data_IF_634290109553
#
_entry.id   IF_634290109553
#
_cell.length_a   1.000
_cell.length_b   1.000
_cell.length_c   1.000
_cell.angle_alpha   90.00
_cell.angle_beta   90.00
_cell.angle_gamma   90.00
#
_symmetry.space_group_name_H-M   'P 1'
#
loop_
_entity.id
_entity.type
_entity.pdbx_description
1 polymer ?
#
# COMPACT_ATOMS: atom_id res chain seq x y z
N UNK A 1 21.17 -3.63 9.35
CA UNK A 1 21.07 -2.56 8.98
C UNK A 1 20.86 -1.48 10.26
N UNK A 2 21.16 -0.46 10.62
CA UNK A 2 20.73 0.23 11.99
C UNK A 2 19.46 1.42 11.29
N UNK A 3 18.72 1.27 12.02
CA UNK A 3 17.18 2.43 11.92
C UNK A 3 18.02 3.92 12.11
N UNK A 4 17.82 4.44 10.60
CA UNK A 4 18.08 6.34 11.78
C UNK A 4 17.32 6.42 12.97
N UNK A 5 18.53 7.44 13.71
CA UNK A 5 17.17 8.28 14.79
C UNK A 5 16.84 9.18 13.93
N UNK A 6 15.53 9.60 14.47
CA UNK A 6 14.70 10.98 14.38
C UNK A 6 15.86 12.05 14.72
N UNK A 7 15.54 12.90 14.47
CA UNK A 7 16.29 13.83 14.38
C UNK A 7 15.36 15.33 13.84
N UNK A 8 15.82 16.37 14.79
CA UNK A 8 14.72 18.15 14.49
C UNK A 8 13.70 17.59 14.45
N UNK A 9 12.68 18.30 13.70
CA UNK A 9 10.83 18.11 13.63
C UNK A 9 10.70 17.00 14.26
N UNK A 10 11.39 15.84 13.48
CA UNK A 10 10.93 14.27 14.33
C UNK A 10 10.83 14.18 15.31
N UNK A 11 11.56 14.72 16.09
CA UNK A 11 11.53 14.54 17.81
C UNK A 11 9.90 15.21 17.64
N UNK A 12 9.21 15.95 17.39
CA UNK A 12 8.45 16.38 18.23
C UNK A 12 7.14 15.68 17.98
N UNK A 13 6.99 14.67 16.48
CA UNK A 13 6.00 13.92 17.17
C UNK A 13 6.55 12.44 17.98
N UNK A 14 7.44 12.74 19.09
CA UNK A 14 7.13 11.79 19.97
C UNK A 14 6.54 12.79 21.12
N UNK A 15 6.74 14.11 21.18
CA UNK A 15 5.98 14.98 22.63
C UNK A 15 4.27 14.97 21.72
N UNK A 16 4.17 14.15 20.64
CA UNK A 16 2.50 14.45 20.70
C UNK A 16 1.61 13.76 21.64
N UNK A 17 0.71 14.42 22.52
CA UNK A 17 -0.09 14.25 23.33
C UNK A 17 -0.41 12.61 23.17
N UNK A 18 -1.37 11.76 24.25
CA UNK A 18 -0.97 10.75 24.13
C UNK A 18 -2.40 10.80 24.39
N UNK A 19 -3.17 11.67 24.47
CA UNK A 19 -4.56 11.42 24.02
C UNK A 19 -5.23 12.15 22.78
N UNK A 20 -6.09 11.70 22.15
CA UNK A 20 -7.08 12.53 21.21
C UNK A 20 -6.52 12.01 19.88
N UNK A 21 -6.64 12.69 18.71
CA UNK A 21 -6.55 12.21 17.18
C UNK A 21 -4.92 12.68 16.87
N UNK A 22 -4.18 12.43 16.07
CA UNK A 22 -3.34 12.85 15.94
C UNK A 22 -2.68 12.54 14.16
N UNK A 23 -2.22 13.31 13.46
CA UNK A 23 -2.24 12.92 11.68
C UNK A 23 -1.09 13.36 11.42
N UNK A 24 0.16 12.57 10.96
CA UNK A 24 1.48 13.05 10.83
C UNK A 24 1.15 12.51 9.26
N UNK A 25 1.72 13.40 8.16
CA UNK A 25 1.79 13.46 7.11
C UNK A 25 3.25 13.50 6.64
N UNK A 26 3.94 12.61 5.96
CA UNK A 26 4.90 12.97 5.25
C UNK A 26 5.51 12.49 3.79
N UNK A 27 6.77 13.21 2.96
CA UNK A 27 6.71 12.39 1.94
C UNK A 27 7.53 11.21 1.72
N UNK A 28 7.80 10.16 0.31
CA UNK A 28 8.97 9.21 0.50
C UNK A 28 9.78 9.76 1.06
N UNK A 29 10.44 8.70 2.14
CA UNK A 29 11.81 8.49 2.89
C UNK A 29 11.74 9.64 4.08
N UNK A 30 10.58 10.21 4.22
CA UNK A 30 10.94 10.89 5.69
C UNK A 30 10.88 10.76 7.17
N UNK A 31 11.19 9.16 6.91
CA UNK A 31 11.62 8.28 8.11
C UNK A 31 9.45 8.25 9.39
N UNK A 32 8.84 7.92 8.16
CA UNK A 32 7.65 7.84 8.99
C UNK A 32 7.39 6.39 10.20
N UNK A 33 8.19 5.28 9.09
CA UNK A 33 8.17 4.08 9.74
C UNK A 33 8.65 3.96 11.07
N UNK A 34 10.12 4.82 11.16
CA UNK A 34 10.90 4.99 12.50
C UNK A 34 9.83 5.79 13.41
N UNK A 35 9.28 6.74 13.02
CA UNK A 35 8.61 7.56 13.36
C UNK A 35 7.53 6.30 13.96
N UNK A 36 7.07 6.03 13.82
CA UNK A 36 5.81 4.63 14.31
C UNK A 36 6.42 4.00 15.28
N UNK A 37 7.52 3.37 14.84
CA UNK A 37 8.09 2.63 16.20
C UNK A 37 8.40 3.26 17.11
N UNK A 38 9.41 4.61 17.09
CA UNK A 38 9.55 5.44 18.30
C UNK A 38 8.33 5.55 19.32
N UNK A 39 6.99 5.72 18.26
CA UNK A 39 5.77 6.61 18.79
C UNK A 39 5.39 5.71 19.55
N UNK A 40 4.87 4.14 19.12
CA UNK A 40 4.50 2.93 19.86
C UNK A 40 5.47 2.70 21.28
N UNK A 41 6.83 2.88 21.11
CA UNK A 41 7.46 2.11 22.41
C UNK A 41 7.33 3.61 23.27
N UNK A 42 7.25 4.88 22.65
CA UNK A 42 6.48 6.08 23.67
C UNK A 42 5.92 5.42 24.64
N UNK A 43 4.70 5.51 23.79
CA UNK A 43 3.05 5.52 24.65
C UNK A 43 3.48 3.97 25.25
N UNK A 44 3.82 3.10 24.70
CA UNK A 44 3.63 1.82 25.49
C UNK A 44 4.77 1.80 27.01
N UNK A 45 5.73 2.76 27.14
CA UNK A 45 6.23 3.32 28.36
C UNK A 45 5.93 4.28 29.31
N UNK A 46 3.94 5.19 28.77
CA UNK A 46 3.66 6.06 29.93
C UNK A 46 3.23 4.82 30.83
N UNK A 47 2.17 3.93 30.55
CA UNK A 47 1.62 2.83 31.34
C UNK A 47 1.68 1.50 30.72
N UNK A 48 2.40 0.70 31.69
CA UNK A 48 2.77 -0.52 31.43
C UNK A 48 1.69 -1.82 31.42
N UNK A 49 0.28 -0.79 31.75
CA UNK A 49 -0.94 -2.02 31.73
C UNK A 49 -1.62 -1.61 30.56
N UNK A 50 -1.39 -0.35 29.91
CA UNK A 50 -2.31 0.32 29.01
C UNK A 50 -1.14 -0.27 27.54
N UNK A 51 -2.41 -0.80 26.74
CA UNK A 51 -2.15 -1.02 25.32
C UNK A 51 -1.73 -0.44 24.14
N UNK A 52 -1.01 -0.39 23.45
CA UNK A 52 -0.55 0.33 22.54
C UNK A 52 -1.00 -1.28 20.99
N UNK A 53 -1.94 -0.61 19.86
CA UNK A 53 -2.03 -1.49 18.82
C UNK A 53 -1.30 -0.81 17.81
N UNK A 54 -0.11 -1.15 17.29
CA UNK A 54 0.35 -0.95 15.64
C UNK A 54 0.32 -1.53 14.62
N UNK A 55 -0.75 -0.72 13.81
CA UNK A 55 -1.60 -1.48 12.67
C UNK A 55 -0.50 -1.29 11.39
N UNK A 56 0.00 -2.39 10.96
CA UNK A 56 0.48 -2.23 9.78
C UNK A 56 0.22 -3.32 8.62
N UNK A 57 0.27 -3.49 7.22
CA UNK A 57 0.67 -4.00 6.64
C UNK A 57 2.02 -4.73 6.09
N UNK A 58 2.95 -3.60 6.52
CA UNK A 58 4.62 -3.59 6.52
C UNK A 58 4.82 -4.69 7.47
N UNK A 59 5.24 -6.31 6.89
CA UNK A 59 5.68 -7.29 7.49
C UNK A 59 7.17 -6.87 8.16
N UNK A 60 8.35 -5.66 7.72
CA UNK A 60 9.62 -5.32 7.90
C UNK A 60 9.36 -4.46 8.87
N UNK A 61 8.38 -3.25 9.31
CA UNK A 61 7.84 -2.99 10.41
C UNK A 61 8.24 -3.85 11.80
N UNK A 62 7.97 -5.00 11.56
CA UNK A 62 7.91 -5.65 12.89
C UNK A 62 9.17 -6.30 13.33
N UNK A 63 10.37 -6.38 11.90
CA UNK A 63 11.83 -6.33 12.22
C UNK A 63 12.82 -5.44 12.75
N UNK A 64 12.01 -4.04 11.89
CA UNK A 64 12.30 -3.23 12.41
C UNK A 64 12.58 -2.73 14.01
N UNK A 65 11.18 -3.18 14.65
CA UNK A 65 10.86 -2.93 15.82
C UNK A 65 11.83 -3.91 16.80
N UNK A 66 11.74 -4.92 16.62
CA UNK A 66 12.65 -5.96 16.93
C UNK A 66 13.94 -5.53 17.26
N UNK A 67 14.29 -4.63 15.80
CA UNK A 67 16.17 -4.74 16.05
C UNK A 67 16.00 -3.26 17.11
N UNK A 68 15.11 -2.55 17.24
CA UNK A 68 15.37 -1.34 18.29
C UNK A 68 15.02 -1.67 19.73
N UNK A 69 14.26 -2.49 19.95
CA UNK A 69 13.63 -3.19 21.06
C UNK A 69 14.67 -4.50 21.62
N UNK A 70 15.60 -4.88 20.73
CA UNK A 70 16.02 -5.95 21.00
C UNK A 70 15.23 -7.34 20.82
N UNK A 71 15.64 -8.32 21.17
CA UNK A 71 14.70 -9.82 20.56
C UNK A 71 13.15 -9.44 21.61
N UNK A 72 13.31 -8.60 22.54
CA UNK A 72 11.85 -8.34 22.75
C UNK A 72 10.78 -7.03 23.02
N UNK A 73 9.59 -7.43 21.96
CA UNK A 73 8.78 -6.36 22.05
C UNK A 73 8.04 -6.27 23.17
N UNK A 74 8.06 -4.70 23.65
CA UNK A 74 7.63 -4.83 25.20
C UNK A 74 6.37 -5.71 25.19
N UNK A 75 5.72 -5.89 26.20
CA UNK A 75 4.60 -7.03 25.87
C UNK A 75 3.14 -6.53 25.88
N UNK A 76 2.87 -5.25 26.07
CA UNK A 76 2.06 -3.93 25.67
C UNK A 76 1.89 -3.63 24.04
N UNK A 77 2.88 -3.94 23.42
CA UNK A 77 2.53 -3.34 21.79
C UNK A 77 2.20 -4.50 20.85
N UNK A 78 0.89 -4.94 20.92
CA UNK A 78 0.46 -5.64 20.01
C UNK A 78 0.68 -4.93 17.70
N UNK A 79 1.64 -5.84 17.70
CA UNK A 79 1.44 -5.67 16.00
C UNK A 79 0.54 -6.37 14.84
N UNK A 80 -0.67 -5.56 14.49
CA UNK A 80 -1.50 -6.42 13.27
C UNK A 80 -1.61 -5.89 12.36
N UNK A 81 -1.90 -6.79 11.23
CA UNK A 81 -2.82 -5.48 10.04
C UNK A 81 -4.34 -5.48 10.72
N UNK A 82 -5.06 -4.74 9.88
CA UNK A 82 -6.54 -4.66 10.25
C UNK A 82 -6.74 -5.78 9.99
N UNK A 83 -7.17 -6.64 9.17
CA UNK A 83 -8.00 -7.70 9.07
C UNK A 83 -7.72 -8.61 10.40
N UNK A 84 -6.04 -8.92 11.09
CA UNK A 84 -6.36 -9.92 12.03
C UNK A 84 -6.50 -8.95 13.40
N UNK A 85 -6.78 -7.52 13.20
CA UNK A 85 -7.21 -6.59 14.46
C UNK A 85 -9.09 -7.30 14.53
N UNK A 86 -9.64 -6.72 13.19
CA UNK A 86 -11.35 -7.09 12.82
C UNK A 86 -11.51 -8.44 13.05
N UNK A 87 -10.25 -9.82 12.38
CA UNK A 87 -10.74 -11.10 13.19
C UNK A 87 -10.88 -11.46 14.55
N UNK A 88 -9.64 -10.91 15.16
CA UNK A 88 -9.62 -11.46 16.61
C UNK A 88 -10.83 -10.69 17.47
N UNK A 89 -11.15 -9.55 17.29
CA UNK A 89 -12.06 -8.67 17.58
C UNK A 89 -13.50 -9.23 17.71
N UNK A 90 -14.05 -9.69 16.41
CA UNK A 90 -15.14 -10.21 15.75
C UNK A 90 -15.04 -11.75 16.53
N UNK A 91 -13.72 -12.45 17.01
CA UNK A 91 -13.64 -13.92 17.40
C UNK A 91 -14.07 -13.46 19.04
N UNK A 92 -13.29 -12.48 19.67
CA UNK A 92 -13.79 -12.27 21.27
C UNK A 92 -15.50 -11.64 20.84
N UNK A 93 -15.82 -11.21 20.24
CA UNK A 93 -17.47 -10.90 20.57
C UNK A 93 -18.25 -12.22 20.35
N UNK A 94 -17.71 -13.57 19.58
CA UNK A 94 -18.61 -14.80 19.01
C UNK A 94 -19.09 -14.14 17.87
N UNK A 95 -18.20 -13.52 16.95
CA UNK A 95 -19.31 -13.15 15.74
C UNK A 95 -18.68 -13.73 14.71
N UNK A 96 -17.02 -14.21 15.01
CA UNK A 96 -16.69 -14.91 13.89
C UNK A 96 -16.36 -15.86 13.92
N UNK A 97 -16.78 -16.70 12.91
CA UNK A 97 -16.61 -17.83 12.59
C UNK A 97 -15.75 -18.93 12.76
N UNK A 98 -15.49 -20.25 13.22
CA UNK A 98 -14.39 -20.97 13.37
C UNK A 98 -13.35 -21.41 11.91
N UNK A 99 -14.64 -21.46 11.18
CA UNK A 99 -13.85 -22.17 9.85
C UNK A 99 -15.03 -21.33 8.06
N UNK A 100 -14.30 -20.50 7.69
CA UNK A 100 -15.08 -20.15 6.22
C UNK A 100 -15.82 -19.33 6.31
N UNK A 101 -15.32 -18.39 7.41
CA UNK A 101 -16.41 -17.11 7.81
C UNK A 101 -16.40 -15.97 6.76
N UNK A 102 -14.85 -15.80 5.99
CA UNK A 102 -15.09 -14.93 4.90
C UNK A 102 -14.88 -15.14 3.81
N UNK A 103 -14.99 -14.94 2.87
CA UNK A 103 -15.04 -14.88 1.28
C UNK A 103 -13.42 -14.53 0.76
N UNK A 104 -12.51 -16.05 0.58
CA UNK A 104 -11.33 -15.94 0.63
C UNK A 104 -11.03 -16.98 -0.82
N UNK A 105 -10.32 -15.78 -2.10
CA UNK A 105 -9.17 -16.88 -2.79
C UNK A 105 -9.89 -17.06 -4.39
N UNK A 106 -9.40 -17.76 -4.98
CA UNK A 106 -9.78 -17.97 -6.43
C UNK A 106 -10.15 -19.69 -5.98
N UNK A 107 -11.23 -19.92 -6.67
CA UNK A 107 -12.15 -21.44 -6.60
C UNK A 107 -12.35 -21.80 -7.59
N UNK A 108 -11.51 -22.73 -8.43
CA UNK A 108 -11.80 -23.49 -9.52
C UNK A 108 -11.25 -22.25 -11.41
N UNK A 109 -10.12 -21.63 -10.84
CA UNK A 109 -9.82 -20.47 -11.16
C UNK A 109 -10.74 -18.94 -11.58
N UNK A 110 -11.91 -19.15 -11.05
CA UNK A 110 -12.45 -17.42 -11.13
C UNK A 110 -12.16 -17.25 -9.31
N UNK A 111 -12.58 -15.74 -9.23
CA UNK A 111 -12.34 -15.06 -7.81
C UNK A 111 -13.47 -15.62 -7.41
N UNK A 112 -13.76 -16.07 -6.06
CA UNK A 112 -15.26 -16.18 -5.60
C UNK A 112 -15.78 -15.01 -5.07
N UNK A 113 -15.93 -13.96 -4.81
CA UNK A 113 -16.07 -13.05 -4.66
C UNK A 113 -17.13 -12.47 -6.25
N UNK A 114 -16.32 -12.52 -6.92
CA UNK A 114 -16.50 -12.03 -8.66
C UNK A 114 -17.62 -13.02 -9.20
N UNK A 115 -17.62 -14.54 -8.85
CA UNK A 115 -18.74 -15.53 -9.07
C UNK A 115 -20.01 -15.23 -8.10
N UNK A 116 -19.79 -15.22 -7.09
CA UNK A 116 -20.93 -14.38 -6.19
C UNK A 116 -21.59 -13.28 -6.78
N UNK A 117 -20.64 -12.07 -7.74
CA UNK A 117 -21.48 -10.98 -7.95
C UNK A 117 -22.08 -11.44 -9.22
N UNK A 118 -21.49 -12.28 -9.99
CA UNK A 118 -22.02 -12.83 -11.32
C UNK A 118 -23.26 -13.21 -10.75
N UNK A 119 -23.59 -14.21 -9.83
CA UNK A 119 -24.96 -14.57 -9.87
C UNK A 119 -25.86 -13.66 -9.33
N UNK A 120 -25.18 -12.47 -8.17
CA UNK A 120 -26.19 -11.42 -7.58
C UNK A 120 -26.71 -10.95 -9.38
N UNK A 121 -25.87 -10.78 -9.99
CA UNK A 121 -26.23 -9.91 -11.40
C UNK A 121 -27.06 -10.63 -11.87
N UNK A 122 -27.23 -11.68 -12.38
CA UNK A 122 -28.11 -12.90 -13.10
C UNK A 122 -29.59 -12.47 -12.17
N UNK A 123 -29.62 -12.45 -10.91
CA UNK A 123 -30.79 -12.72 -9.94
C UNK A 123 -31.81 -11.12 -10.16
N UNK A 124 -30.98 -10.25 -10.14
CA UNK A 124 -31.12 -8.99 -10.39
C UNK A 124 -31.71 -8.84 -11.96
N UNK A 125 -31.61 -9.01 -13.05
CA UNK A 125 -31.69 -9.17 -14.07
C UNK A 125 -33.11 -9.81 -14.46
N UNK A 126 -33.08 -11.21 -13.81
CA UNK A 126 -34.27 -12.18 -13.97
C UNK A 126 -35.57 -11.05 -13.27
N UNK A 127 -34.73 -10.43 -12.30
CA UNK A 127 -36.31 -10.13 -11.43
C UNK A 127 -36.34 -8.40 -12.57
N UNK A 128 -35.74 -7.90 -12.84
CA UNK A 128 -35.94 -6.45 -13.98
C UNK A 128 -36.09 -6.37 -14.86
N UNK A 129 -35.61 -7.67 -15.63
CA UNK A 129 -35.42 -7.53 -17.15
C UNK A 129 -34.01 -6.82 -17.43
N UNK A 130 -33.51 -7.17 -18.68
CA UNK A 130 -31.91 -6.41 -18.91
C UNK A 130 -32.12 -4.53 -19.33
N UNK A 131 -31.51 -4.02 -18.86
CA UNK A 131 -31.27 -2.52 -18.72
C UNK A 131 -29.90 -2.34 -19.47
N UNK A 132 -29.81 -1.24 -19.64
CA UNK A 132 -28.04 -0.68 -20.18
C UNK A 132 -27.07 -0.55 -19.37
N UNK A 133 -27.55 -0.66 -17.44
CA UNK A 133 -26.80 -0.53 -16.59
C UNK A 133 -26.36 -2.05 -16.01
N UNK A 134 -27.78 -2.72 -16.30
CA UNK A 134 -27.40 -4.27 -15.77
C UNK A 134 -26.86 -5.17 -16.90
N UNK A 135 -26.50 -4.18 -18.11
CA UNK A 135 -26.17 -4.96 -18.94
C UNK A 135 -24.12 -4.35 -19.34
N UNK A 136 -24.20 -4.11 -18.21
CA UNK A 136 -22.57 -3.94 -18.14
C UNK A 136 -21.89 -5.08 -17.62
N UNK A 137 -20.34 -5.61 -17.28
CA UNK A 137 -19.65 -6.59 -17.05
C UNK A 137 -19.67 -6.65 -15.65
N UNK A 138 -19.81 -7.95 -14.94
CA UNK A 138 -19.22 -8.42 -13.79
C UNK A 138 -18.38 -7.57 -13.07
N UNK A 139 -17.04 -6.90 -13.63
CA UNK A 139 -16.32 -6.48 -13.35
C UNK A 139 -17.01 -5.13 -12.76
N UNK A 140 -17.70 -4.37 -13.83
CA UNK A 140 -17.97 -3.50 -12.80
C UNK A 140 -18.66 -3.33 -11.67
N UNK A 141 -19.58 -4.45 -11.94
CA UNK A 141 -20.40 -4.52 -10.88
C UNK A 141 -19.08 -4.60 -9.28
N UNK A 142 -18.52 -5.69 -9.13
CA UNK A 142 -17.58 -6.38 -8.33
C UNK A 142 -16.87 -4.92 -7.64
N UNK A 143 -16.50 -4.04 -8.29
CA UNK A 143 -15.58 -2.97 -8.12
C UNK A 143 -16.61 -1.53 -7.66
N UNK A 144 -17.72 -1.47 -8.25
CA UNK A 144 -18.41 -1.01 -7.78
C UNK A 144 -19.18 -1.15 -5.95
N UNK A 145 -19.44 -2.49 -6.16
CA UNK A 145 -19.66 -3.43 -4.73
C UNK A 145 -18.63 -3.18 -3.97
N UNK A 146 -17.22 -3.56 -3.74
CA UNK A 146 -16.05 -3.29 -3.05
C UNK A 146 -16.15 -1.62 -2.49
N UNK A 147 -16.14 -1.14 -3.55
CA UNK A 147 -16.13 0.50 -3.08
C UNK A 147 -17.29 1.30 -1.88
N UNK A 148 -18.85 0.24 -1.91
CA UNK A 148 -19.72 0.99 -1.62
C UNK A 148 -19.20 0.33 -0.25
N UNK A 149 -18.87 -0.86 0.09
CA UNK A 149 -18.41 -1.76 1.19
C UNK A 149 -17.01 -1.17 2.02
N UNK A 150 -16.13 -0.72 1.12
CA UNK A 150 -14.61 0.43 1.14
C UNK A 150 -15.46 2.03 2.08
N UNK A 151 -16.63 2.29 1.73
CA UNK A 151 -17.26 3.12 2.23
C UNK A 151 -17.98 3.23 3.23
N UNK A 152 -18.37 2.00 3.68
CA UNK A 152 -19.13 1.56 4.91
C UNK A 152 -20.75 2.08 4.46
N UNK A 153 -21.34 2.22 3.03
CA UNK A 153 -22.58 2.59 2.50
C UNK A 153 -23.92 1.02 3.20
N UNK A 154 -24.97 1.79 3.66
CA UNK A 154 -25.38 0.49 3.57
C UNK A 154 -26.98 0.83 3.38
N UNK A 155 -27.12 1.51 2.81
CA UNK A 155 -29.00 2.38 2.68
C UNK A 155 -28.58 2.61 0.84
N UNK A 156 -29.60 2.78 -0.01
CA UNK A 156 -29.82 3.74 -1.19
C UNK A 156 -29.65 4.41 -1.12
N UNK A 157 -30.10 5.77 -0.29
CA UNK A 157 -30.15 6.54 0.43
C UNK A 157 -28.56 7.21 0.40
N UNK A 158 -27.82 6.84 1.21
CA UNK A 158 -26.40 6.62 1.35
C UNK A 158 -25.58 6.96 0.28
N UNK A 159 -25.95 5.42 -0.45
CA UNK A 159 -25.52 5.44 -1.85
C UNK A 159 -25.91 6.65 -2.74
N UNK A 160 -26.80 7.26 -3.31
CA UNK A 160 -27.54 8.28 -3.72
C UNK A 160 -26.96 9.10 -3.79
N UNK A 161 -26.82 9.89 -2.26
CA UNK A 161 -26.30 11.45 -1.60
C UNK A 161 -24.82 11.33 -1.92
N UNK A 162 -24.05 10.32 -1.74
CA UNK A 162 -22.25 10.49 -1.42
C UNK A 162 -21.82 10.59 -3.07
N UNK A 163 -21.40 11.28 -2.76
CA UNK A 163 -19.80 11.22 -3.81
C UNK A 163 -18.52 10.54 -4.46
N UNK A 164 -18.81 10.05 -5.58
CA UNK A 164 -18.07 8.91 -5.88
C UNK A 164 -16.82 9.00 -6.00
N UNK A 165 -15.98 9.29 -5.30
CA UNK A 165 -14.90 9.94 -4.87
C UNK A 165 -13.71 8.64 -5.54
N UNK A 166 -13.04 9.06 -6.33
CA UNK A 166 -11.32 8.00 -6.49
C UNK A 166 -12.41 7.08 -7.96
N UNK A 167 -13.36 7.30 -8.36
CA UNK A 167 -14.22 6.74 -9.14
C UNK A 167 -14.57 7.70 -10.72
N UNK A 168 -13.84 8.01 -11.44
CA UNK A 168 -14.23 8.93 -12.62
C UNK A 168 -14.27 8.13 -13.51
N UNK A 169 -13.47 7.04 -13.68
CA UNK A 169 -13.34 6.02 -14.94
C UNK A 169 -14.87 5.21 -15.60
N UNK A 170 -15.46 4.75 -14.37
CA UNK A 170 -16.61 4.44 -14.70
C UNK A 170 -17.97 5.62 -13.94
N UNK A 171 -18.53 6.72 -15.36
CA UNK A 171 -19.63 6.97 -15.19
C UNK A 171 -20.75 6.07 -14.76
N UNK A 172 -21.12 6.21 -13.75
CA UNK A 172 -22.41 6.02 -13.02
C UNK A 172 -23.61 6.95 -12.98
N UNK A 173 -24.50 7.33 -13.79
CA UNK A 173 -25.80 8.15 -13.24
C UNK A 173 -26.33 7.75 -12.34
N UNK A 174 -26.75 8.62 -11.23
CA UNK A 174 -27.32 8.84 -10.55
C UNK A 174 -28.39 8.00 -10.20
N UNK A 175 -29.39 7.82 -11.20
CA UNK A 175 -30.71 7.26 -11.24
C UNK A 175 -30.33 5.94 -11.32
N UNK A 176 -29.47 5.06 -11.36
CA UNK A 176 -28.94 4.11 -12.13
C UNK A 176 -28.04 3.40 -10.64
N UNK A 177 -28.27 4.32 -9.78
CA UNK A 177 -27.58 3.22 -8.51
C UNK A 177 -28.28 2.52 -7.98
N UNK A 178 -29.35 2.74 -7.88
CA UNK A 178 -30.10 1.54 -7.52
C UNK A 178 -30.07 0.49 -8.13
N UNK A 179 -29.49 0.27 -9.48
CA UNK A 179 -29.54 -1.42 -9.48
C UNK A 179 -28.10 -1.68 -9.03
N UNK A 180 -26.78 -0.96 -9.30
CA UNK A 180 -25.54 -1.63 -7.93
C UNK A 180 -26.05 -1.52 -6.72
N UNK A 181 -27.11 -1.27 -6.09
CA UNK A 181 -27.12 -1.23 -5.00
C UNK A 181 -28.64 -2.40 -4.99
N UNK A 182 -28.94 -2.54 -6.02
CA UNK A 182 -29.54 -4.09 -5.98
C UNK A 182 -29.06 -5.31 -5.63
N UNK A 183 -28.12 -5.41 -7.17
CA UNK A 183 -26.76 -6.53 -6.79
C UNK A 183 -26.07 -6.01 -5.99
N UNK A 184 -25.96 -5.29 -4.95
CA UNK A 184 -25.32 -5.47 -3.52
C UNK A 184 -25.27 -6.10 -2.80
N UNK A 185 -27.39 -5.87 -3.13
CA UNK A 185 -28.30 -6.59 -1.18
C UNK A 185 -28.13 -8.01 -2.08
N UNK A 186 -28.35 -8.75 -3.48
CA UNK A 186 -28.24 -9.90 -3.93
C UNK A 186 -26.94 -10.35 -3.70
N UNK A 187 -26.04 -10.02 -3.76
CA UNK A 187 -24.56 -10.25 -3.75
C UNK A 187 -24.44 -10.82 -2.18
N UNK A 188 -24.74 -10.34 -1.07
CA UNK A 188 -24.83 -10.43 0.34
C UNK A 188 -25.48 -11.58 0.97
N UNK A 189 -26.88 -12.02 -0.13
CA UNK A 189 -27.81 -13.00 0.19
C UNK A 189 -27.26 -14.11 -0.51
N UNK A 190 -26.56 -13.89 -1.98
CA UNK A 190 -25.75 -15.17 -2.23
C UNK A 190 -24.62 -15.49 -1.15
N UNK A 191 -23.96 -14.65 -1.04
CA UNK A 191 -23.25 -14.82 0.17
C UNK A 191 -23.39 -15.62 1.14
N UNK A 192 -24.55 -15.11 1.94
CA UNK A 192 -24.91 -15.81 3.02
C UNK A 192 -25.27 -17.25 2.51
N UNK A 193 -26.16 -17.58 1.56
CA UNK A 193 -26.49 -18.93 1.30
C UNK A 193 -25.52 -19.15 1.49
N UNK A 194 -24.66 -19.31 0.66
CA UNK A 194 -23.17 -19.90 0.52
C UNK A 194 -22.65 -20.18 1.98
N UNK A 195 -23.19 -19.67 2.52
CA UNK A 195 -22.14 -20.32 4.54
C UNK A 195 -21.27 -18.61 4.91
N UNK A 196 -21.36 -17.74 3.76
CA UNK A 196 -19.97 -17.11 3.98
C UNK A 196 -20.66 -15.98 4.89
N UNK A 197 -19.94 -15.50 6.07
CA UNK A 197 -20.66 -14.13 6.77
C UNK A 197 -19.86 -13.02 5.81
N UNK A 198 -18.79 -13.10 5.76
CA UNK A 198 -17.84 -11.84 5.81
C UNK A 198 -17.15 -11.71 4.23
N UNK A 199 -16.61 -10.67 3.26
CA UNK A 199 -15.57 -11.11 2.87
C UNK A 199 -14.49 -9.85 3.41
N UNK A 200 -13.18 -9.55 2.70
CA UNK A 200 -12.22 -8.72 3.24
C UNK A 200 -12.74 -7.39 3.25
N UNK A 201 -13.77 -6.70 2.73
CA UNK A 201 -14.04 -5.36 2.25
C UNK A 201 -15.26 -4.68 3.31
N UNK A 202 -16.19 -5.96 3.65
CA UNK A 202 -17.33 -5.43 4.29
C UNK A 202 -16.94 -5.96 6.12
N UNK A 203 -15.99 -6.47 6.71
CA UNK A 203 -15.55 -7.10 8.11
C UNK A 203 -15.82 -6.24 8.94
N UNK A 204 -14.73 -4.77 7.65
CA UNK A 204 -14.71 -3.63 8.29
C UNK A 204 -16.13 -2.66 8.81
N UNK A 205 -16.87 -2.77 8.10
CA UNK A 205 -18.34 -2.16 8.98
C UNK A 205 -18.81 -3.11 9.88
N UNK A 206 -18.31 -4.27 9.84
CA UNK A 206 -19.01 -5.13 11.14
C UNK A 206 -18.76 -4.49 12.17
N UNK A 207 -17.02 -4.76 12.32
CA UNK A 207 -16.47 -4.29 13.13
C UNK A 207 -16.99 -2.92 14.43
N UNK A 208 -16.88 -1.93 13.14
CA UNK A 208 -17.78 -1.01 13.33
C UNK A 208 -19.15 -0.58 14.11
N UNK A 209 -19.87 -1.37 13.71
CA UNK A 209 -21.15 -1.45 14.42
C UNK A 209 -21.21 -2.66 15.85
N UNK A 210 -20.37 -3.81 15.80
CA UNK A 210 -20.41 -4.19 17.11
C UNK A 210 -19.79 -3.43 17.76
N UNK A 211 -18.66 -2.47 17.51
CA UNK A 211 -18.35 -1.58 18.61
C UNK A 211 -19.81 -0.38 18.99
N UNK A 212 -20.26 -0.30 18.21
CA UNK A 212 -21.34 0.59 18.97
C UNK A 212 -22.26 -0.31 20.10
N UNK A 213 -22.19 -1.59 20.08
CA UNK A 213 -22.93 -2.17 21.20
C UNK A 213 -22.19 -2.82 22.18
N UNK A 214 -20.84 -2.86 22.03
CA UNK A 214 -19.54 -3.14 23.10
C UNK A 214 -19.40 -1.99 23.94
N UNK A 215 -19.84 -2.37 24.97
CA UNK A 215 -19.99 -1.38 26.33
C UNK A 215 -18.32 -1.55 27.21
N UNK A 216 -17.90 -2.95 26.73
CA UNK A 216 -16.63 -3.31 27.61
C UNK A 216 -15.66 -2.20 27.65
N UNK A 217 -14.54 -2.46 28.35
CA UNK A 217 -13.37 -1.42 28.15
C UNK A 217 -12.54 -2.02 27.18
N UNK A 218 -11.98 -0.82 25.98
CA UNK A 218 -11.08 -1.21 25.18
C UNK A 218 -10.50 -1.51 25.40
N UNK A 219 -10.01 -2.38 24.79
CA UNK A 219 -8.29 -3.45 25.30
C UNK A 219 -7.18 -3.10 24.75
N UNK A 220 -7.30 -1.98 23.48
CA UNK A 220 -6.26 -0.61 23.56
C UNK A 220 -6.35 0.33 23.80
N UNK A 221 -5.32 1.66 24.86
CA UNK A 221 -5.48 2.58 24.71
C UNK A 221 -5.40 3.63 23.48
N UNK A 222 -4.32 3.03 22.79
CA UNK A 222 -3.47 3.59 21.99
C UNK A 222 -3.52 2.80 20.74
N UNK A 223 -3.84 3.51 19.59
CA UNK A 223 -3.38 2.99 18.48
C UNK A 223 -3.11 3.60 17.34
N UNK A 224 -1.78 2.90 16.67
CA UNK A 224 -0.90 3.98 15.62
C UNK A 224 -1.30 2.91 14.08
N UNK A 225 -1.62 3.97 13.33
CA UNK A 225 -1.68 3.21 11.66
C UNK A 225 -0.48 3.69 11.22
N UNK A 226 0.08 2.78 10.14
CA UNK A 226 1.31 3.01 9.56
C UNK A 226 0.91 2.68 8.36
N UNK A 227 1.28 3.98 7.42
CA UNK A 227 0.98 3.53 5.33
C UNK A 227 -0.99 3.69 5.85
N UNK A 228 -1.44 4.25 6.61
CA UNK A 228 -2.85 4.76 6.80
C UNK A 228 -3.47 4.72 5.58
N UNK A 229 -3.16 5.13 4.07
CA UNK A 229 -3.25 5.26 3.03
C UNK A 229 -4.26 4.29 2.59
N UNK A 230 -3.34 3.11 2.77
CA UNK A 230 -3.62 1.81 2.69
C UNK A 230 -5.08 1.50 3.45
N UNK A 231 -5.60 2.12 4.18
CA UNK A 231 -6.71 1.81 5.17
C UNK A 231 -8.51 2.48 4.26
N UNK A 232 -9.01 1.72 3.98
CA UNK A 232 -10.39 2.51 3.43
C UNK A 232 -11.13 3.39 4.70
N UNK A 233 -12.14 4.41 4.01
CA UNK A 233 -12.43 5.16 5.13
C UNK A 233 -13.40 4.35 6.17
N UNK A 234 -13.66 3.07 6.34
CA UNK A 234 -14.38 2.08 7.20
C UNK A 234 -13.44 1.47 8.22
N UNK A 235 -12.33 1.05 7.68
CA UNK A 235 -11.08 0.90 8.84
C UNK A 235 -11.11 1.61 9.49
N UNK A 236 -10.48 3.06 9.13
CA UNK A 236 -9.96 3.90 9.95
C UNK A 236 -11.40 4.52 11.31
N UNK A 237 -12.38 4.45 10.65
CA UNK A 237 -13.68 4.57 11.88
C UNK A 237 -13.56 3.56 12.38
N UNK A 238 -13.63 2.09 12.59
CA UNK A 238 -13.54 1.15 12.90
C UNK A 238 -12.51 1.07 14.24
N UNK A 239 -11.11 1.54 13.74
CA UNK A 239 -10.10 1.45 14.48
C UNK A 239 -10.68 2.52 15.66
N UNK A 240 -10.39 4.06 14.95
CA UNK A 240 -11.01 5.04 16.05
C UNK A 240 -11.94 4.94 17.02
N UNK A 241 -12.87 4.13 16.62
CA UNK A 241 -13.82 3.77 17.45
C UNK A 241 -13.23 2.48 18.55
N UNK A 242 -12.79 1.82 18.40
CA UNK A 242 -11.60 0.81 19.08
C UNK A 242 -10.95 1.66 20.19
N UNK A 243 -10.68 2.86 20.12
CA UNK A 243 -10.05 3.48 21.23
C UNK A 243 -11.16 4.02 22.59
N UNK A 244 -10.47 4.31 23.94
CA UNK A 244 -11.40 5.20 24.71
C UNK A 244 -11.56 6.38 24.52
N UNK A 245 -11.95 7.38 25.05
CA UNK A 245 -11.97 8.68 24.67
C UNK A 245 -10.67 8.98 25.22
N UNK A 246 -10.32 8.75 26.11
CA UNK A 246 -8.47 9.39 26.68
C UNK A 246 -7.60 8.74 26.43
N UNK A 247 -8.28 7.71 25.08
CA UNK A 247 -7.28 7.25 24.03
C UNK A 247 -6.46 8.09 23.29
N UNK A 248 -5.09 7.54 22.19
CA UNK A 248 -4.95 8.46 21.08
C UNK A 248 -5.00 7.66 20.13
N UNK A 249 -5.45 8.10 18.96
CA UNK A 249 -5.16 7.30 17.77
C UNK A 249 -4.45 8.33 16.82
N UNK A 250 -2.75 7.79 16.34
CA UNK A 250 -1.90 8.62 15.41
C UNK A 250 -2.30 7.93 14.33
N UNK A 251 -2.53 8.63 12.90
CA UNK A 251 -2.75 8.20 11.60
C UNK A 251 -0.85 8.83 10.75
N UNK A 252 -0.16 7.85 10.03
CA UNK A 252 1.11 8.29 9.73
C UNK A 252 0.59 7.25 7.85
N UNK A 253 0.95 8.41 7.31
CA UNK A 253 0.45 8.28 5.57
C UNK A 253 1.34 8.95 4.40
N UNK A 254 1.30 9.10 3.27
CA UNK A 254 2.05 9.75 2.44
C UNK A 254 1.40 10.99 1.95
N UNK A 255 1.97 12.19 1.86
CA UNK A 255 1.72 13.60 1.33
C UNK A 255 1.21 13.16 0.06
N UNK A 256 1.68 12.74 -0.74
CA UNK A 256 1.92 12.37 -2.32
C UNK A 256 0.29 11.85 -2.55
N UNK A 257 0.23 10.52 -1.79
CA UNK A 257 -0.95 9.86 -1.72
C UNK A 257 -2.52 10.27 -1.09
N UNK A 258 -2.23 11.60 -0.78
CA UNK A 258 -3.73 12.23 -0.36
C UNK A 258 -5.19 11.84 -0.84
N UNK A 259 -5.31 10.56 0.30
CA UNK A 259 -6.69 9.73 0.28
C UNK A 259 -7.96 10.88 0.46
N UNK A 260 -7.40 12.02 1.71
CA UNK A 260 -8.46 12.65 2.40
C UNK A 260 -8.02 14.15 2.44
N UNK A 261 -7.55 14.56 1.26
CA UNK A 261 -6.83 16.07 1.02
C UNK A 261 -7.81 16.87 0.08
N UNK A 262 -8.17 15.84 -1.00
CA UNK A 262 -9.01 16.68 -2.05
C UNK A 262 -10.47 16.07 -1.70
N UNK A 263 -10.98 15.72 -1.60
CA UNK A 263 -12.46 15.17 -1.52
C UNK A 263 -12.99 14.29 0.09
N UNK A 264 -12.50 13.46 0.61
CA UNK A 264 -13.07 13.12 1.99
C UNK A 264 -12.32 13.37 3.00
N UNK A 265 -12.80 14.11 3.85
CA UNK A 265 -12.45 14.83 5.02
C UNK A 265 -12.20 13.81 6.29
N UNK A 266 -10.71 14.42 6.81
CA UNK A 266 -10.70 13.35 8.03
C UNK A 266 -11.80 12.93 9.19
N UNK A 267 -12.59 14.07 9.14
CA UNK A 267 -14.21 13.99 9.91
C UNK A 267 -15.20 12.85 9.40
N UNK A 268 -14.99 12.45 8.16
CA UNK A 268 -15.22 11.15 7.36
C UNK A 268 -14.66 10.34 8.00
N UNK A 269 -13.58 10.18 8.09
CA UNK A 269 -12.55 8.79 8.19
C UNK A 269 -13.21 8.58 10.04
N UNK A 270 -13.31 9.51 10.26
CA UNK A 270 -13.57 9.23 12.35
C UNK A 270 -12.80 10.14 13.21
N UNK A 271 -11.90 11.13 12.28
CA UNK A 271 -10.96 11.73 13.20
C UNK A 271 -11.50 13.06 13.13
N UNK A 272 -11.42 13.26 14.85
CA UNK A 272 -12.00 14.74 15.59
C UNK A 272 -10.59 15.14 15.76
N UNK A 273 -9.74 15.57 15.16
CA UNK A 273 -8.49 16.46 14.34
C UNK A 273 -8.75 18.05 15.06
N UNK A 274 -7.71 18.28 16.12
CA UNK A 274 -8.07 19.58 16.37
C UNK A 274 -7.16 20.82 15.90
N UNK A 275 -7.77 21.77 15.19
CA UNK A 275 -6.70 22.92 14.43
C UNK A 275 -5.30 23.13 14.97
N UNK A 276 -5.06 22.70 14.12
CA UNK A 276 -3.25 22.82 14.22
C UNK A 276 -1.97 20.96 14.48
N UNK A 277 -3.05 20.37 14.11
CA UNK A 277 -2.47 18.95 14.93
C UNK A 277 -2.41 17.79 13.31
N UNK A 278 -2.25 18.18 12.62
CA UNK A 278 -1.16 17.82 11.39
C UNK A 278 -0.18 18.12 11.03
N UNK A 279 0.93 17.17 11.54
CA UNK A 279 2.37 17.17 10.78
C UNK A 279 3.02 16.79 9.83
N UNK A 280 3.67 18.08 8.89
CA UNK A 280 4.25 17.60 7.83
C UNK A 280 5.29 17.48 7.63
N UNK A 281 5.79 16.08 6.88
CA UNK A 281 7.42 16.27 7.24
C UNK A 281 7.99 15.97 5.56
N UNK A 282 8.50 17.08 4.67
CA UNK A 282 8.64 17.74 3.75
C UNK A 282 10.23 16.92 3.35
N UNK A 283 11.06 16.71 4.59
CA UNK A 283 12.03 16.44 4.06
C UNK A 283 11.93 14.78 3.48
N UNK A 284 13.56 14.72 2.52
CA UNK A 284 13.37 13.44 2.48
C UNK A 284 14.38 13.00 2.93
N UNK A 285 15.11 12.03 3.80
CA UNK A 285 16.19 11.72 4.35
C UNK A 285 16.68 10.07 3.80
N UNK A 286 16.07 9.64 2.73
CA UNK A 286 16.24 8.36 2.29
C UNK A 286 17.49 8.16 1.40
N UNK A 287 16.88 9.23 0.66
CA UNK A 287 17.58 9.21 -1.02
C UNK A 287 18.65 10.50 -1.26
N UNK A 288 19.65 9.74 -2.07
CA UNK A 288 20.25 10.79 -2.32
C UNK A 288 19.91 12.05 -3.10
N UNK A 289 20.61 13.23 -3.38
CA UNK A 289 19.96 14.16 -3.91
C UNK A 289 19.35 13.72 -5.34
N UNK A 290 20.55 13.11 -6.00
CA UNK A 290 20.48 12.75 -7.46
C UNK A 290 19.42 11.71 -8.00
N UNK A 291 19.13 10.87 -7.26
CA UNK A 291 17.88 9.70 -6.65
C UNK A 291 16.93 10.76 -6.53
N UNK A 292 16.85 11.30 -5.43
CA UNK A 292 15.39 12.43 -5.35
C UNK A 292 15.15 13.10 -6.23
N UNK A 293 16.17 13.72 -7.19
CA UNK A 293 15.62 14.38 -8.26
C UNK A 293 15.06 13.67 -9.60
N UNK A 294 15.78 12.41 -9.67
CA UNK A 294 14.98 11.69 -10.59
C UNK A 294 13.87 11.25 -9.92
N UNK A 295 13.39 10.73 -8.96
CA UNK A 295 12.24 10.11 -8.71
C UNK A 295 11.14 11.28 -8.99
N UNK A 296 11.51 12.73 -8.80
CA UNK A 296 10.44 14.13 -8.84
C UNK A 296 10.46 14.06 -10.05
N UNK A 297 11.72 13.96 -11.20
CA UNK A 297 11.16 14.15 -12.50
C UNK A 297 10.06 12.89 -13.20
N UNK A 298 10.51 11.89 -12.71
CA UNK A 298 9.16 10.52 -12.80
C UNK A 298 7.78 11.13 -12.52
N UNK A 299 7.60 11.98 -11.37
CA UNK A 299 6.55 12.35 -10.65
C UNK A 299 5.59 13.26 -11.84
N UNK A 300 6.86 13.81 -12.48
CA UNK A 300 6.04 15.19 -13.11
C UNK A 300 5.93 14.54 -14.70
N UNK A 301 6.36 13.52 -15.04
CA UNK A 301 5.32 13.14 -16.09
C UNK A 301 4.06 13.01 -16.54
N UNK A 302 4.13 13.25 -17.96
CA UNK A 302 2.22 13.75 -17.94
C UNK A 302 1.65 12.04 -17.86
N UNK A 303 2.02 10.81 -17.36
CA UNK A 303 1.31 9.68 -16.65
C UNK A 303 1.06 9.67 -15.45
N UNK A 304 1.88 11.05 -14.69
CA UNK A 304 1.33 10.99 -13.47
C UNK A 304 0.21 11.47 -12.72
N UNK A 305 -0.54 11.38 -12.97
CA UNK A 305 -1.87 12.12 -12.94
C UNK A 305 -2.31 11.97 -11.23
N UNK A 306 -1.74 13.45 -10.39
CA UNK A 306 -2.74 14.45 -9.43
C UNK A 306 -1.55 15.36 -9.13
N UNK A 307 -1.55 16.41 -10.15
CA UNK A 307 -0.45 17.91 -10.13
C UNK A 307 -0.36 18.45 -9.37
N UNK A 308 -1.93 18.33 -8.48
CA UNK A 308 -1.67 19.29 -7.49
C UNK A 308 -1.60 19.54 -5.81
N UNK A 309 -0.68 18.46 -5.19
CA UNK A 309 -0.43 17.87 -4.25
C UNK A 309 0.61 17.27 -4.08
N UNK A 310 1.72 17.02 -4.96
CA UNK A 310 2.74 16.57 -4.73
C UNK A 310 4.05 17.50 -3.96
N UNK A 311 3.93 17.70 -2.87
CA UNK A 311 4.62 18.55 -1.94
C UNK A 311 5.91 18.24 -2.68
N UNK A 312 7.13 18.81 -3.46
CA UNK A 312 8.70 18.50 -3.37
C UNK A 312 9.44 18.15 -2.29
N UNK A 313 9.88 16.78 -1.75
CA UNK A 313 10.33 17.10 -0.95
C UNK A 313 11.63 17.81 -1.13
N UNK A 314 11.60 18.35 0.30
CA UNK A 314 13.13 19.36 0.46
C UNK A 314 14.26 17.96 -0.04
N UNK A 315 14.92 18.34 -1.04
CA UNK A 315 16.36 17.72 -1.38
C UNK A 315 17.55 17.13 0.00
N UNK A 316 17.95 16.17 0.00
CA UNK A 316 18.55 15.78 0.95
C UNK A 316 19.81 16.20 0.68
N UNK A 317 20.37 16.61 1.88
CA UNK A 317 22.22 16.68 1.54
C UNK A 317 23.02 16.07 1.12
N UNK A 318 22.58 14.63 1.23
CA UNK A 318 23.55 13.42 0.66
C UNK A 318 23.66 13.33 -0.73
N UNK A 319 24.72 13.45 -1.13
CA UNK A 319 24.88 13.09 -2.58
C UNK A 319 25.87 11.70 -2.50
N UNK A 320 25.26 11.21 -4.38
CA UNK A 320 25.63 10.55 -4.67
C UNK A 320 25.85 9.77 -6.48
N UNK A 321 26.28 9.38 -6.69
CA UNK A 321 26.43 8.84 -8.47
C UNK A 321 25.37 9.19 -8.79
N UNK A 322 25.01 9.89 -10.46
CA UNK A 322 23.88 9.32 -10.76
C UNK A 322 23.28 8.72 -11.16
N UNK A 323 21.75 7.97 -10.65
CA UNK A 323 21.45 6.71 -11.80
C UNK A 323 21.76 6.30 -13.11
N UNK A 324 22.25 5.16 -12.81
CA UNK A 324 22.45 5.04 -14.32
C UNK A 324 21.24 4.24 -14.95
N UNK A 325 20.88 4.76 -16.08
CA UNK A 325 20.10 3.76 -17.38
C UNK A 325 20.86 2.98 -18.38
N UNK A 326 21.08 1.65 -18.49
CA UNK A 326 21.56 1.18 -19.18
C UNK A 326 20.87 0.08 -20.22
N UNK A 327 21.03 0.25 -21.62
CA UNK A 327 20.59 -0.40 -22.25
C UNK A 327 21.36 -1.86 -23.07
N UNK A 328 20.99 -2.78 -23.20
CA UNK A 328 21.25 -3.68 -22.76
C UNK A 328 21.03 -4.84 -24.57
N UNK A 329 22.12 -5.34 -24.79
CA UNK A 329 21.57 -5.88 -26.29
C UNK A 329 20.26 -7.31 -26.50
N UNK A 330 20.45 -7.95 -25.18
CA UNK A 330 19.03 -8.76 -25.47
C UNK A 330 19.10 -9.27 -23.57
N UNK A 331 17.48 -9.41 -23.53
CA UNK A 331 17.12 -10.09 -21.87
C UNK A 331 18.02 -10.62 -21.77
N UNK A 332 19.08 -11.90 -21.57
CA UNK A 332 19.39 -12.68 -21.13
C UNK A 332 20.76 -12.37 -20.79
N UNK A 333 21.71 -11.21 -21.81
CA UNK A 333 22.49 -10.49 -21.32
C UNK A 333 22.39 -9.11 -20.44
N UNK A 334 20.72 -8.76 -20.61
CA UNK A 334 20.62 -7.81 -19.73
C UNK A 334 20.70 -8.72 -18.00
N UNK A 335 19.79 -9.64 -17.70
CA UNK A 335 19.74 -11.03 -16.48
C UNK A 335 21.11 -11.01 -16.25
N UNK A 336 21.76 -11.85 -16.87
CA UNK A 336 23.40 -12.29 -16.47
C UNK A 336 24.16 -10.98 -16.38
N UNK A 337 23.98 -9.60 -16.66
CA UNK A 337 24.77 -8.52 -16.52
C UNK A 337 24.18 -7.46 -15.08
N UNK A 338 23.06 -7.88 -14.79
CA UNK A 338 22.33 -6.92 -13.14
C UNK A 338 22.88 -7.75 -12.23
N UNK A 339 22.50 -9.07 -12.67
CA UNK A 339 22.79 -10.77 -11.76
C UNK A 339 24.49 -10.35 -11.23
N UNK A 340 25.38 -10.09 -12.36
CA UNK A 340 26.81 -9.87 -11.97
C UNK A 340 27.42 -8.59 -11.11
N UNK A 341 26.19 -7.84 -11.61
CA UNK A 341 26.80 -6.46 -10.91
C UNK A 341 26.21 -5.98 -9.51
N UNK A 342 25.08 -7.09 -9.68
CA UNK A 342 24.40 -7.26 -7.79
C UNK A 342 25.27 -7.77 -7.05
N UNK A 343 25.85 -9.03 -7.78
CA UNK A 343 26.88 -9.78 -7.17
C UNK A 343 28.23 -9.17 -6.93
N UNK A 344 28.94 -8.38 -7.74
CA UNK A 344 30.11 -7.26 -7.34
C UNK A 344 30.03 -6.48 -6.23
N UNK A 345 29.02 -5.82 -6.59
CA UNK A 345 28.21 -4.86 -5.54
C UNK A 345 28.14 -5.39 -4.04
N UNK A 346 27.60 -6.87 -3.74
CA UNK A 346 26.84 -7.13 -2.33
C UNK A 346 27.61 -6.24 -1.22
N UNK A 347 29.05 -6.60 -1.39
CA UNK A 347 30.17 -6.43 -0.18
C UNK A 347 28.91 -6.22 1.46
N UNK A 348 29.58 -5.32 1.62
CA UNK A 348 28.45 -4.72 3.20
C UNK A 348 27.42 -3.69 2.70
N UNK A 349 26.82 -3.54 1.32
CA UNK A 349 25.22 -2.76 0.85
C UNK A 349 24.53 -3.93 0.86
N UNK A 350 22.99 -3.38 1.17
CA UNK A 350 21.94 -4.22 0.60
C UNK A 350 21.51 -4.03 -0.33
N UNK A 351 21.74 -4.65 -1.11
CA UNK A 351 20.94 -4.77 -2.76
C UNK A 351 19.72 -5.24 -2.79
N UNK A 352 18.79 -4.72 -3.85
CA UNK A 352 17.49 -5.10 -4.09
C UNK A 352 17.82 -5.16 -5.97
N UNK A 353 17.12 -6.07 -5.89
CA UNK A 353 16.91 -6.22 -7.42
C UNK A 353 15.41 -6.46 -7.93
N UNK A 354 14.44 -5.61 -8.40
CA UNK A 354 13.15 -5.19 -8.08
C UNK A 354 12.24 -5.20 -9.53
N UNK A 355 11.61 -6.12 -9.45
CA UNK A 355 11.13 -6.43 -11.04
C UNK A 355 9.45 -6.34 -10.99
N UNK A 356 8.85 -6.39 -12.16
CA UNK A 356 7.61 -5.83 -12.21
C UNK A 356 6.31 -7.12 -12.15
N UNK A 357 6.54 -8.16 -12.36
CA UNK A 357 6.02 -9.36 -12.08
C UNK A 357 6.06 -10.80 -11.43
N UNK A 358 5.40 -11.52 -10.90
CA UNK A 358 6.04 -12.72 -10.28
C UNK A 358 7.02 -13.75 -10.88
N UNK A 359 6.34 -14.18 -12.13
CA UNK A 359 7.34 -14.42 -13.30
C UNK A 359 8.59 -14.20 -13.66
N UNK A 360 9.07 -12.93 -13.47
CA UNK A 360 10.25 -12.11 -13.45
C UNK A 360 11.22 -12.18 -12.06
N UNK A 361 10.62 -12.51 -11.16
CA UNK A 361 11.08 -12.85 -10.02
C UNK A 361 11.72 -14.32 -9.94
N UNK A 362 10.70 -14.92 -10.09
CA UNK A 362 11.47 -16.50 -10.25
C UNK A 362 12.64 -16.78 -11.63
N UNK A 363 12.38 -16.16 -12.19
CA UNK A 363 13.76 -16.16 -13.36
C UNK A 363 15.28 -15.52 -12.81
N UNK A 364 14.54 -14.12 -12.23
CA UNK A 364 15.82 -13.55 -11.42
C UNK A 364 16.57 -14.48 -10.58
N UNK A 365 15.71 -15.29 -9.44
CA UNK A 365 15.82 -16.15 -8.28
C UNK A 365 16.69 -17.62 -9.23
N UNK A 366 16.20 -18.04 -9.82
CA UNK A 366 17.21 -19.21 -10.78
C UNK A 366 18.64 -18.83 -10.80
N UNK A 367 18.33 -17.51 -11.67
CA UNK A 367 19.59 -16.73 -12.38
C UNK A 367 20.71 -17.12 -11.14
N UNK A 368 20.18 -16.06 -9.68
CA UNK A 368 21.45 -16.02 -8.78
C UNK A 368 21.91 -17.37 -7.89
N UNK A 369 20.77 -18.40 -7.98
CA UNK A 369 21.16 -19.76 -7.34
C UNK A 369 21.77 -20.56 -8.89
N UNK A 370 22.15 -20.21 -9.92
CA UNK A 370 23.23 -20.89 -10.69
C UNK A 370 24.41 -20.02 -10.30
N UNK A 371 24.23 -18.92 -9.92
CA UNK A 371 25.46 -18.40 -9.36
C UNK A 371 25.54 -18.61 -7.81
N UNK A 372 25.40 -19.15 -7.24
CA UNK A 372 25.19 -20.19 -5.93
C UNK A 372 25.27 -19.11 -4.74
N UNK A 373 24.03 -18.00 -5.22
CA UNK A 373 23.73 -17.29 -4.40
C UNK A 373 21.99 -17.26 -3.56
N UNK A 374 21.60 -17.56 -2.50
CA UNK A 374 20.46 -17.75 -2.33
C UNK A 374 20.07 -15.96 -1.66
N UNK A 375 19.00 -15.85 -2.87
CA UNK A 375 18.68 -13.81 -2.40
C UNK A 375 17.35 -14.60 -1.42
N UNK A 376 17.32 -12.86 -0.62
CA UNK A 376 15.96 -13.69 0.08
C UNK A 376 14.81 -12.49 -0.70
N UNK A 377 13.57 -13.46 -0.64
CA UNK A 377 12.09 -13.14 -1.77
C UNK A 377 11.74 -12.40 -0.85
N UNK A 378 11.23 -11.07 -1.07
CA UNK A 378 10.13 -9.66 -1.20
C UNK A 378 8.32 -10.54 -1.44
N UNK A 379 8.06 -10.80 -0.05
CA UNK A 379 6.60 -11.59 0.09
C UNK A 379 5.92 -10.36 0.43
N UNK A 380 4.68 -10.14 0.08
CA UNK A 380 3.55 -9.35 0.31
C UNK A 380 2.54 -9.87 1.52
N UNK A 381 3.38 -10.92 2.22
CA UNK A 381 2.28 -11.73 3.41
C UNK A 381 3.54 -11.43 4.27
N UNK A 382 3.03 -11.36 5.85
CA UNK A 382 3.97 -11.34 6.86
C UNK A 382 4.61 -12.79 6.94
N UNK A 383 6.29 -12.69 6.48
CA UNK A 383 7.14 -13.39 6.15
C UNK A 383 8.74 -12.76 7.13
N UNK A 384 9.38 -13.99 7.96
CA UNK A 384 10.48 -13.24 8.04
C UNK A 384 11.35 -12.63 7.13
N UNK A 385 11.25 -11.51 7.49
CA UNK A 385 12.32 -10.35 6.62
C UNK A 385 13.86 -10.88 7.58
N UNK A 386 14.87 -10.97 6.95
CA UNK A 386 16.50 -11.37 7.12
C UNK A 386 17.16 -9.99 6.78
N UNK A 387 17.37 -9.13 7.85
CA UNK A 387 17.67 -7.62 7.92
C UNK A 387 19.08 -7.95 7.55
N UNK A 388 19.98 -8.83 7.32
CA UNK A 388 21.19 -9.39 7.31
C UNK A 388 21.59 -10.28 5.34
N UNK A 389 20.33 -10.35 5.15
CA UNK A 389 20.16 -10.76 3.59
C UNK A 389 20.99 -9.77 2.51
N UNK A 390 21.93 -9.92 2.35
CA UNK A 390 22.79 -9.18 1.16
C UNK A 390 22.29 -8.92 -0.13
N UNK A 391 21.25 -9.93 -0.60
CA UNK A 391 20.22 -9.49 -1.96
C UNK A 391 18.94 -10.15 -1.49
N UNK A 392 18.31 -9.28 -2.26
CA UNK A 392 16.81 -9.19 -1.83
C UNK A 392 16.07 -9.20 -3.23
N UNK A 393 15.40 -10.51 -3.91
CA UNK A 393 14.41 -9.97 -5.24
C UNK A 393 13.27 -9.68 -4.75
N UNK A 394 12.37 -9.31 -5.45
CA UNK A 394 11.14 -8.81 -5.34
C UNK A 394 10.06 -8.06 -6.74
N UNK A 395 8.87 -7.43 -6.34
CA UNK A 395 7.86 -7.09 -7.46
C UNK A 395 8.36 -5.38 -6.54
N UNK A 396 8.16 -4.59 -7.83
CA UNK A 396 8.17 -3.13 -7.16
C UNK A 396 7.12 -3.20 -6.09
N UNK A 397 5.88 -3.72 -5.87
CA UNK A 397 4.86 -3.68 -4.51
C UNK A 397 5.36 -4.60 -3.70
N UNK A 398 5.82 -5.82 -3.84
CA UNK A 398 6.90 -6.18 -2.31
C UNK A 398 7.88 -5.50 -2.02
N UNK A 399 8.53 -4.25 -2.61
CA UNK A 399 9.40 -3.11 -2.21
C UNK A 399 8.67 -2.34 -1.03
N UNK A 400 7.35 -1.92 -0.95
CA UNK A 400 7.04 -0.94 -0.42
C UNK A 400 7.22 -0.83 0.79
N UNK A 401 7.67 0.11 1.46
CA UNK A 401 7.99 0.36 3.04
C UNK A 401 9.40 -0.09 3.00
N UNK A 402 9.98 -1.02 2.09
CA UNK A 402 11.53 -0.78 2.42
C UNK A 402 12.51 -0.22 1.90
N UNK A 403 13.96 -0.30 2.21
CA UNK A 403 15.14 0.41 1.63
C UNK A 403 16.64 -0.46 1.32
N UNK A 404 17.41 0.25 0.57
CA UNK A 404 18.15 -0.72 -0.01
C UNK A 404 19.81 0.63 -0.40
N UNK A 405 20.63 0.15 0.43
CA UNK A 405 21.75 0.78 -0.14
C UNK A 405 21.73 0.79 -1.49
N UNK A 406 21.53 -0.04 -2.73
CA UNK A 406 21.49 0.22 -4.02
C UNK A 406 20.57 -0.55 -4.69
N UNK A 407 19.72 -0.09 -5.69
CA UNK A 407 18.53 -1.12 -6.12
C UNK A 407 18.89 -0.80 -8.08
N UNK A 408 18.23 -2.09 -8.06
CA UNK A 408 18.46 -2.45 -9.82
C UNK A 408 16.95 -2.87 -9.93
N UNK A 409 16.62 -2.05 -11.24
CA UNK A 409 15.47 -2.00 -12.15
C UNK A 409 15.45 -3.16 -13.42
N UNK A 410 15.95 -4.13 -13.35
CA UNK A 410 15.68 -4.50 -14.86
C UNK A 410 14.32 -4.50 -15.69
N UNK A 411 14.72 -4.73 -17.19
CA UNK A 411 13.52 -5.07 -17.74
C UNK A 411 12.57 -3.56 -17.62
N UNK A 412 12.80 -2.08 -18.07
CA UNK A 412 12.45 -0.91 -17.88
C UNK A 412 12.09 -0.95 -19.53
N UNK A 413 11.93 -2.20 -20.32
CA UNK A 413 11.60 -1.65 -21.72
C UNK A 413 10.18 -1.72 -22.17
N UNK A 414 9.23 -1.01 -23.26
CA UNK A 414 8.28 -0.79 -23.31
C UNK A 414 7.12 -2.28 -23.39
N UNK A 415 7.91 -3.23 -23.14
CA UNK A 415 7.78 -5.22 -23.33
C UNK A 415 6.80 -4.86 -22.14
N UNK A 416 7.59 -4.77 -20.91
CA UNK A 416 6.93 -5.03 -19.11
C UNK A 416 6.56 -3.97 -18.58
N UNK A 417 6.59 -2.35 -19.22
CA UNK A 417 5.92 -1.47 -18.58
C UNK A 417 5.25 -0.31 -19.76
N UNK A 418 4.17 -0.71 -19.54
CA UNK A 418 3.71 -2.15 -19.30
C UNK A 418 3.30 -2.84 -20.03
N UNK A 419 3.35 -4.20 -19.17
CA UNK A 419 2.99 -5.50 -20.22
C UNK A 419 1.83 -5.21 -20.70
N UNK A 420 1.69 -6.20 -22.10
CA UNK A 420 0.48 -6.10 -22.87
C UNK A 420 -0.85 -6.76 -21.64
N UNK A 421 -0.94 -7.83 -20.54
CA UNK A 421 -1.76 -7.91 -20.01
C UNK A 421 -2.14 -6.96 -19.06
N UNK A 422 -1.20 -5.71 -18.61
CA UNK A 422 -1.67 -5.05 -17.72
C UNK A 422 -2.39 -3.48 -18.96
N UNK A 423 -2.09 -3.34 -20.01
CA UNK A 423 -2.76 -2.78 -20.96
C UNK A 423 -4.57 -2.97 -20.70
N UNK A 424 -4.52 -4.59 -20.86
CA UNK A 424 -5.41 -4.85 -21.69
C UNK A 424 -6.79 -5.03 -20.19
N UNK A 425 -5.74 -5.27 -19.24
CA UNK A 425 -6.67 -5.08 -17.54
C UNK A 425 -6.71 -3.77 -17.15
N UNK A 426 -6.44 -2.49 -17.97
CA UNK A 426 -6.57 -1.03 -18.10
C UNK A 426 -7.90 -0.64 -18.96
N UNK A 427 -7.95 0.56 -19.30
CA UNK A 427 -8.65 1.12 -20.17
C UNK A 427 -7.82 1.85 -21.55
N UNK A 428 -6.45 0.56 -21.68
CA UNK A 428 -5.59 1.27 -22.60
C UNK A 428 -4.34 1.63 -22.07
N UNK A 429 -3.35 1.81 -23.11
CA UNK A 429 -2.42 1.80 -22.75
C UNK A 429 -1.74 3.09 -21.57
N UNK A 430 -2.71 4.34 -21.89
CA UNK A 430 -2.31 5.39 -21.23
C UNK A 430 -2.32 5.42 -19.55
N UNK A 431 -3.59 4.42 -19.25
CA UNK A 431 -4.20 4.52 -18.02
C UNK A 431 -3.02 3.10 -17.13
N UNK A 432 -2.88 2.40 -17.96
CA UNK A 432 -1.82 1.39 -17.47
C UNK A 432 -0.85 2.12 -17.56
N UNK A 433 -0.05 2.77 -18.31
CA UNK A 433 1.38 3.75 -17.68
C UNK A 433 1.23 4.71 -16.67
N UNK A 434 -0.09 5.29 -16.03
CA UNK A 434 -0.46 5.57 -15.24
C UNK A 434 -0.23 5.28 -13.72
N UNK A 435 -0.77 3.83 -13.80
CA UNK A 435 -0.62 3.02 -12.57
C UNK A 435 0.95 2.62 -12.25
N UNK A 436 1.96 2.21 -13.81
CA UNK A 436 3.26 2.16 -13.87
C UNK A 436 3.88 3.09 -13.47
N UNK A 437 3.92 4.03 -13.73
CA UNK A 437 4.70 5.29 -13.27
C UNK A 437 4.27 5.94 -11.53
N UNK A 438 3.58 5.57 -10.72
CA UNK A 438 3.18 5.18 -9.29
C UNK A 438 3.83 4.43 -9.02
N UNK A 439 4.14 2.87 -9.54
CA UNK A 439 4.92 1.52 -9.24
C UNK A 439 6.60 1.58 -9.24
N UNK A 440 6.85 2.35 -10.51
CA UNK A 440 8.14 2.80 -10.93
C UNK A 440 8.58 3.90 -9.97
N UNK A 441 7.97 5.16 -9.63
CA UNK A 441 8.35 6.03 -8.89
C UNK A 441 8.68 5.27 -7.14
N UNK A 442 7.71 4.52 -6.93
CA UNK A 442 7.97 3.75 -5.47
C UNK A 442 9.32 2.89 -5.14
N UNK A 443 9.63 1.88 -6.72
CA UNK A 443 10.79 1.20 -6.82
C UNK A 443 12.09 2.04 -6.70
N UNK A 444 12.23 3.44 -7.34
CA UNK A 444 12.97 4.55 -7.44
C UNK A 444 13.53 4.82 -6.18
N UNK A 445 12.27 5.16 -4.94
CA UNK A 445 12.26 5.82 -4.13
C UNK A 445 13.08 4.64 -2.43
N UNK A 446 13.42 3.58 -3.69
CA UNK A 446 13.52 2.68 -2.55
C UNK A 446 15.07 2.75 -2.12
N UNK A 447 15.86 3.52 -3.18
CA UNK A 447 17.27 3.29 -3.60
C UNK A 447 18.03 4.02 -2.94
N UNK A 448 18.42 4.00 -1.61
CA UNK A 448 19.14 5.54 -0.43
C UNK A 448 20.48 5.62 -1.65
N UNK A 449 21.62 4.77 -1.95
CA UNK A 449 22.80 5.36 -2.58
C UNK A 449 23.03 4.97 -4.12
N UNK A 450 22.40 4.28 -4.90
CA UNK A 450 22.85 3.78 -5.93
C UNK A 450 21.27 3.34 -6.60
N UNK A 451 21.08 4.01 -7.81
CA UNK A 451 19.84 3.16 -8.75
C UNK A 451 20.46 2.93 -9.89
N UNK A 452 20.06 1.84 -10.46
CA UNK A 452 20.68 1.31 -11.29
C UNK A 452 18.88 0.59 -12.41
N UNK A 453 18.92 1.57 -13.35
CA UNK A 453 17.94 1.01 -14.57
C UNK A 453 18.40 0.27 -15.48
N UNK A 454 17.56 -0.95 -15.67
CA UNK A 454 18.23 -1.39 -17.44
C UNK A 454 17.04 -1.50 -18.20
N UNK A 455 17.38 -1.65 -19.84
CA UNK A 455 16.40 -2.19 -20.87
C UNK A 455 16.81 -2.62 -22.40
N UNK A 456 15.92 -3.57 -22.84
CA UNK A 456 16.38 -3.69 -24.09
C UNK A 456 15.83 -3.72 -24.99
N UNK A 457 15.88 -3.52 -25.93
CA UNK A 457 15.38 -2.68 -27.43
C UNK A 457 15.11 -1.41 -27.25
N UNK A 458 13.58 -0.62 -26.35
CA UNK A 458 13.49 0.46 -26.53
C UNK A 458 13.20 0.63 -25.10
N UNK A 459 13.40 1.74 -24.15
CA UNK A 459 13.31 1.90 -22.77
C UNK A 459 11.53 2.61 -22.89
N UNK A 460 10.55 1.87 -21.80
CA UNK A 460 9.34 2.56 -21.54
C UNK A 460 9.15 3.74 -21.58
N UNK A 461 8.15 4.41 -22.25
CA UNK A 461 7.96 6.16 -21.89
C UNK A 461 7.82 6.44 -20.92
N UNK A 462 7.97 6.03 -19.58
CA UNK A 462 8.19 6.59 -18.51
C UNK A 462 9.30 7.17 -18.26
N UNK A 463 10.91 6.64 -19.20
CA UNK A 463 11.67 7.49 -18.87
C UNK A 463 12.04 8.25 -19.87
N UNK A 464 11.27 8.53 -21.33
CA UNK A 464 11.50 9.25 -22.09
C UNK A 464 11.26 10.47 -22.08
N UNK A 465 10.16 10.98 -21.00
CA UNK A 465 10.22 12.35 -20.42
C UNK A 465 11.23 13.12 -19.12
N UNK A 466 12.10 12.02 -19.10
CA UNK A 466 12.76 12.26 -17.75
C UNK A 466 14.38 13.02 -18.33
N UNK A 467 14.78 14.43 -17.93
CA UNK A 467 15.95 15.27 -18.48
C UNK A 467 17.44 14.40 -18.36
N UNK A 468 17.42 14.23 -19.57
CA UNK A 468 18.67 13.63 -19.48
C UNK A 468 20.44 13.61 -18.04
N UNK A 469 20.11 15.19 -18.22
CA UNK A 469 21.06 15.22 -16.95
C UNK A 469 20.73 15.20 -15.67
N UNK A 470 19.42 14.37 -15.29
CA UNK A 470 19.35 13.46 -14.30
C UNK A 470 19.74 12.01 -14.36
N UNK A 471 20.58 11.61 -15.39
CA UNK A 471 21.35 9.85 -15.21
C UNK A 471 22.04 9.90 -16.29
N UNK A 472 22.75 8.59 -15.67
CA UNK A 472 23.82 8.37 -16.94
C UNK A 472 23.02 7.42 -17.61
N UNK A 473 23.44 7.40 -19.08
CA UNK A 473 23.10 6.73 -19.92
C UNK A 473 24.18 5.58 -20.58
N UNK A 474 24.20 4.77 -20.86
CA UNK A 474 25.47 3.76 -21.45
C UNK A 474 24.53 2.47 -21.86
N UNK A 475 25.71 2.20 -22.96
CA UNK A 475 25.30 1.05 -23.63
C UNK A 475 25.96 0.09 -23.26
N UNK A 476 25.90 -1.29 -22.94
CA UNK A 476 26.16 -2.49 -22.77
C UNK A 476 27.03 -2.89 -23.71
N UNK A 477 28.45 -2.78 -24.46
CA UNK A 477 28.69 -3.40 -25.39
C UNK A 477 29.07 -5.12 -25.69
#
# INVERSE_FOLDING_TARGET
MALSQPRGKQLEVLDLKPEGHNVVLGTAGSGKTTLVIYRAIYLATLDDKERVLLVTFNTTLVKYLEAIVGSEIPRNIDVRNYHKFARGYLAYRNKMPRWNGIVSGMEDGDNKKQLFVRRALEKVKAENGTNSTLKRSEEVFLEEINWIEKMGIKTLDEYEKVERVGRFDTRIIRENRKYFFQVYKAYLEVRKEEGYLYDWEDIAQTVYEELDNDTEKRMYKHIIVDEGQDLSPIMLKSLVKAIPEDGTFTFFGDVAQQIYGSRLSWREAGLKIVKNKIWYFDRNYRNSKEIAKFAVAISKSKYFEDKQDLVEPVLPTASSPLPAIVKCKDEETELEWIVETAIRMFGNQSIAILVRNRELVDLVEEKLRTKKIIPQILKNRMGVLDLNAKISIGTFHSAKGLEFDMVFLPFCSVKYLPSEERILANEGRDEALKEEAKLLYVAITRAKRGLILSYTAEKTELLLEVDESLYDERELK
#
